data_IF_581205724476
#
_entry.id   IF_581205724476
#
_cell.length_a   1.000
_cell.length_b   1.000
_cell.length_c   1.000
_cell.angle_alpha   90.00
_cell.angle_beta   90.00
_cell.angle_gamma   90.00
#
_symmetry.space_group_name_H-M   'P 1'
#
loop_
_entity.id
_entity.type
_entity.pdbx_description
1 polymer ?
#
# COMPACT_ATOMS: atom_id res chain seq x y z
N UNK A 1 3.01 -1.75 25.82
CA UNK A 1 2.22 -1.43 24.59
C UNK A 1 2.41 -2.49 23.60
N UNK A 2 1.09 -3.03 23.70
CA UNK A 2 1.33 -4.71 23.36
C UNK A 2 2.08 -5.20 22.07
N UNK A 3 3.39 -5.34 22.17
CA UNK A 3 4.35 -5.35 21.10
C UNK A 3 3.56 -6.29 20.01
N UNK A 4 2.09 -7.32 20.02
CA UNK A 4 1.73 -7.46 18.58
C UNK A 4 0.93 -6.39 17.81
N UNK A 5 0.73 -5.33 18.24
CA UNK A 5 0.37 -3.98 17.64
C UNK A 5 0.88 -3.68 16.72
N UNK A 6 2.22 -3.58 17.73
CA UNK A 6 3.57 -2.75 16.03
C UNK A 6 3.68 -4.20 14.99
N UNK A 7 3.69 -4.82 15.52
CA UNK A 7 4.15 -6.51 14.64
C UNK A 7 3.10 -6.38 13.55
N UNK A 8 2.14 -6.37 13.81
CA UNK A 8 0.55 -6.37 13.41
C UNK A 8 0.58 -5.15 12.02
N UNK A 9 1.04 -3.72 12.62
CA UNK A 9 1.13 -2.66 11.75
C UNK A 9 2.51 -2.50 10.46
N UNK A 10 3.54 -3.70 11.14
CA UNK A 10 4.82 -3.84 10.35
C UNK A 10 4.23 -4.58 8.79
N UNK A 11 3.22 -5.75 9.29
CA UNK A 11 2.96 -6.74 8.21
C UNK A 11 2.20 -5.56 7.57
N UNK A 12 1.19 -5.22 7.82
CA UNK A 12 0.28 -4.06 6.86
C UNK A 12 1.28 -3.59 6.02
N UNK A 13 2.00 -2.77 6.48
CA UNK A 13 2.96 -1.94 6.09
C UNK A 13 3.80 -2.37 4.74
N UNK A 14 4.21 -3.97 4.97
CA UNK A 14 4.98 -4.04 4.21
C UNK A 14 4.18 -5.26 2.68
N UNK A 15 3.10 -5.26 3.56
CA UNK A 15 1.71 -6.15 2.40
C UNK A 15 1.62 -4.64 1.29
N UNK A 16 1.21 -3.32 2.28
CA UNK A 16 0.83 -2.08 1.35
C UNK A 16 1.95 -1.61 0.22
N UNK A 17 3.49 -1.69 0.55
CA UNK A 17 4.22 -1.45 -0.22
C UNK A 17 4.74 -2.34 -1.25
N UNK A 18 4.56 -3.63 -1.03
CA UNK A 18 4.78 -4.90 -2.41
C UNK A 18 3.75 -5.05 -2.74
N UNK A 19 2.16 -4.82 -2.53
CA UNK A 19 0.84 -4.29 -3.45
C UNK A 19 0.95 -3.37 -4.47
N UNK A 20 0.91 -2.36 -3.44
CA UNK A 20 0.75 -0.82 -4.04
C UNK A 20 2.08 -0.48 -4.86
N UNK A 21 3.17 -0.41 -4.43
CA UNK A 21 4.62 -0.02 -5.16
C UNK A 21 4.82 -1.49 -5.57
N UNK A 22 4.99 -2.27 -5.83
CA UNK A 22 5.92 -3.26 -6.78
C UNK A 22 4.72 -4.00 -7.50
N UNK A 23 3.27 -4.29 -6.63
CA UNK A 23 2.59 -5.16 -7.59
C UNK A 23 1.93 -4.24 -8.64
N UNK A 24 1.31 -3.34 -8.77
CA UNK A 24 0.37 -2.68 -9.60
C UNK A 24 1.26 -2.35 -10.41
N UNK A 25 2.11 -1.72 -10.82
CA UNK A 25 2.85 -1.29 -12.16
C UNK A 25 3.43 -2.40 -12.85
N UNK A 26 3.90 -3.26 -12.01
CA UNK A 26 4.11 -4.60 -12.55
C UNK A 26 3.60 -5.50 -13.05
N UNK A 27 2.85 -5.44 -12.31
CA UNK A 27 1.31 -6.40 -12.71
C UNK A 27 0.70 -5.76 -14.29
N UNK A 28 0.59 -4.50 -14.41
CA UNK A 28 0.80 -3.79 -15.31
C UNK A 28 0.99 -4.14 -16.94
N UNK A 29 3.00 -3.73 -16.09
CA UNK A 29 3.91 -4.41 -16.94
C UNK A 29 3.98 -5.61 -17.68
N UNK A 30 3.35 -6.74 -16.68
CA UNK A 30 3.29 -8.09 -17.38
C UNK A 30 1.97 -8.22 -18.05
N UNK A 31 0.97 -7.51 -17.79
CA UNK A 31 -0.52 -7.61 -18.74
C UNK A 31 -0.17 -6.98 -20.14
N UNK A 32 1.15 -6.55 -20.57
CA UNK A 32 0.93 -5.54 -21.81
C UNK A 32 0.30 -4.02 -21.70
N UNK A 33 0.24 -3.82 -20.29
CA UNK A 33 -0.26 -2.18 -20.14
C UNK A 33 0.59 -1.39 -20.62
N UNK A 34 0.29 -0.08 -21.62
CA UNK A 34 1.20 0.99 -22.06
C UNK A 34 1.32 1.90 -20.54
N UNK A 35 2.37 2.61 -21.08
CA UNK A 35 3.29 3.56 -19.75
C UNK A 35 1.88 4.53 -19.11
N UNK A 36 0.84 4.78 -19.67
CA UNK A 36 -0.33 5.46 -18.86
C UNK A 36 -1.06 4.11 -17.97
N UNK A 37 -1.41 3.05 -18.14
CA UNK A 37 -2.07 1.90 -17.72
C UNK A 37 -0.79 1.65 -16.48
N UNK A 38 0.51 1.62 -16.81
CA UNK A 38 1.40 1.35 -15.67
C UNK A 38 1.55 2.83 -14.67
N UNK A 39 1.45 3.97 -14.56
CA UNK A 39 1.53 5.07 -14.15
C UNK A 39 0.09 5.30 -13.09
N UNK A 40 -1.02 4.89 -14.03
CA UNK A 40 -2.29 4.67 -13.20
C UNK A 40 -2.59 3.83 -12.04
N UNK A 41 -2.26 2.56 -12.17
CA UNK A 41 -1.98 1.58 -11.53
C UNK A 41 -1.02 1.86 -10.39
N UNK A 42 0.23 2.04 -10.38
CA UNK A 42 1.17 2.45 -9.63
C UNK A 42 0.71 3.58 -8.86
N UNK A 43 0.34 4.93 -8.98
CA UNK A 43 -0.57 5.94 -8.36
C UNK A 43 -2.01 5.31 -7.49
N UNK A 44 -2.64 4.80 -8.28
CA UNK A 44 -3.49 3.79 -7.33
C UNK A 44 -2.87 2.93 -5.92
N UNK A 45 -2.04 1.95 -6.46
CA UNK A 45 -1.25 1.77 -5.20
C UNK A 45 -0.83 2.47 -4.56
N UNK A 46 0.07 3.54 -4.36
CA UNK A 46 0.48 4.42 -3.82
C UNK A 46 -0.38 5.15 -2.88
N UNK A 47 -1.78 5.49 -3.44
CA UNK A 47 -2.83 6.26 -3.01
C UNK A 47 -3.50 5.48 -1.93
N UNK A 48 -3.59 4.25 -2.49
CA UNK A 48 -4.18 3.24 -1.22
C UNK A 48 -3.27 3.31 -0.13
N UNK A 49 -1.99 2.79 -0.57
CA UNK A 49 -1.01 2.76 0.88
C UNK A 49 -1.11 3.77 1.75
N UNK A 50 -1.12 5.37 1.05
CA UNK A 50 -1.49 6.33 2.15
C UNK A 50 -2.21 6.57 2.73
N UNK A 51 -3.42 6.22 1.95
CA UNK A 51 -4.80 6.08 3.09
C UNK A 51 -4.44 5.36 3.94
N UNK A 52 -4.56 4.08 3.55
CA UNK A 52 -4.48 2.86 4.65
C UNK A 52 -3.51 3.09 5.79
N UNK A 53 -2.61 3.98 5.85
CA UNK A 53 -1.34 4.92 6.92
C UNK A 53 -2.30 6.16 7.50
N UNK A 54 -2.87 6.86 7.08
CA UNK A 54 -3.91 7.49 7.80
C UNK A 54 -4.87 7.00 8.27
N UNK A 55 -5.82 5.81 7.68
CA UNK A 55 -6.48 5.24 8.52
C UNK A 55 -5.78 4.53 9.92
N UNK A 56 -4.62 3.76 10.25
CA UNK A 56 -4.11 3.31 11.16
C UNK A 56 -3.73 4.88 11.96
N UNK A 57 -3.03 5.80 11.78
CA UNK A 57 -2.52 6.63 12.39
C UNK A 57 -3.63 7.08 13.11
N UNK A 58 -4.99 7.34 12.14
CA UNK A 58 -6.45 7.74 13.57
C UNK A 58 -6.61 6.71 14.25
N UNK A 59 -6.87 5.82 14.15
CA UNK A 59 -6.57 4.98 14.55
C UNK A 59 -6.33 4.47 15.94
N UNK A 60 -5.24 5.11 16.17
CA UNK A 60 -3.90 4.54 16.61
C UNK A 60 -4.05 5.98 18.15
N UNK A 61 -4.40 7.03 17.25
CA UNK A 61 -4.75 8.46 17.70
C UNK A 61 -5.76 8.64 18.81
N UNK A 62 -6.90 7.97 18.46
CA UNK A 62 -8.20 7.97 19.03
C UNK A 62 -8.44 6.44 19.61
N UNK A 63 -7.80 5.58 19.99
CA UNK A 63 -7.69 4.54 20.80
C UNK A 63 -6.47 4.61 21.67
#
# INVERSE_FOLDING_TARGET
>A
MNDNRGLWMAVILITAVVIGGLGGGLVSAMQGGGPAGMILTGAAGFAGTVMLLLAIAHFLIRS
#
